data_IF_327747402734
#
_entry.id   IF_327747402734
#
_cell.length_a   1.000
_cell.length_b   1.000
_cell.length_c   1.000
_cell.angle_alpha   90.00
_cell.angle_beta   90.00
_cell.angle_gamma   90.00
#
_symmetry.space_group_name_H-M   'P 1'
#
loop_
_entity.id
_entity.type
_entity.pdbx_description
1 polymer ?
#
# COMPACT_ATOMS: atom_id res chain seq x y z
N UNK A 1 -21.35 17.91 -39.78
CA UNK A 1 -21.01 17.31 -38.78
C UNK A 1 -21.53 15.56 -38.91
N UNK A 2 -21.16 14.80 -39.04
CA UNK A 2 -21.74 13.28 -40.01
C UNK A 2 -22.17 13.18 -38.82
N UNK A 3 -23.36 12.07 -38.42
CA UNK A 3 -24.28 11.73 -36.97
C UNK A 3 -23.81 10.33 -37.64
N UNK A 4 -22.93 9.14 -37.06
CA UNK A 4 -23.30 7.79 -37.56
C UNK A 4 -23.93 7.38 -36.22
N UNK A 5 -25.61 6.62 -36.50
CA UNK A 5 -26.54 5.77 -35.54
C UNK A 5 -25.52 4.46 -36.15
N UNK A 6 -25.15 3.51 -34.95
CA UNK A 6 -24.31 2.59 -34.99
C UNK A 6 -25.36 1.19 -33.96
N UNK A 7 -25.31 0.36 -34.72
CA UNK A 7 -25.86 -1.50 -34.13
C UNK A 7 -24.71 -2.53 -33.82
N UNK A 8 -24.96 -2.99 -32.74
CA UNK A 8 -24.09 -4.15 -32.52
C UNK A 8 -23.06 -4.63 -33.36
N UNK A 9 -23.73 -5.02 -34.62
CA UNK A 9 -22.87 -5.85 -35.88
C UNK A 9 -22.33 -5.12 -36.39
N UNK A 10 -22.12 -3.40 -36.28
CA UNK A 10 -21.45 -2.98 -37.01
C UNK A 10 -21.70 -1.91 -38.30
N UNK A 11 -23.13 -2.14 -38.15
CA UNK A 11 -23.89 -1.27 -39.37
C UNK A 11 -23.86 0.31 -38.86
N UNK A 12 -23.38 1.28 -39.83
CA UNK A 12 -23.61 2.87 -39.23
C UNK A 12 -24.17 3.34 -40.43
N UNK A 13 -25.38 4.17 -40.27
CA UNK A 13 -26.37 4.69 -41.37
C UNK A 13 -25.55 6.24 -41.50
N UNK A 14 -25.18 6.43 -42.25
CA UNK A 14 -24.44 7.95 -42.99
C UNK A 14 -25.84 8.91 -43.62
N UNK A 15 -25.99 9.69 -42.38
CA UNK A 15 -27.26 10.87 -42.91
C UNK A 15 -26.93 11.55 -43.83
N UNK A 16 -26.09 11.57 -44.17
CA UNK A 16 -25.30 12.64 -45.42
C UNK A 16 -25.57 12.22 -47.10
N UNK A 17 -25.42 10.59 -47.07
CA UNK A 17 -25.80 9.98 -48.09
C UNK A 17 -26.89 8.91 -48.10
N UNK A 18 -27.23 9.10 -47.02
CA UNK A 18 -28.76 8.01 -47.04
C UNK A 18 -28.36 6.51 -47.09
N UNK A 19 -26.93 6.06 -46.83
CA UNK A 19 -26.79 4.72 -47.01
C UNK A 19 -26.41 4.47 -45.87
N UNK A 20 -26.39 2.74 -45.54
CA UNK A 20 -25.77 2.03 -44.92
C UNK A 20 -24.85 1.45 -44.98
N UNK A 21 -23.43 1.58 -44.13
CA UNK A 21 -22.26 1.38 -43.93
C UNK A 21 -21.70 0.63 -43.11
N UNK A 22 -21.06 -1.13 -43.58
CA UNK A 22 -20.71 -1.38 -42.52
C UNK A 22 -19.18 -0.76 -41.90
N UNK A 23 -19.28 -0.35 -41.19
CA UNK A 23 -18.05 0.17 -39.97
C UNK A 23 -17.60 -0.83 -39.74
N UNK A 24 -16.17 -1.68 -40.61
CA UNK A 24 -15.17 -2.89 -40.15
C UNK A 24 -14.35 -2.14 -39.27
N UNK A 25 -14.39 -1.38 -38.50
CA UNK A 25 -13.79 -0.64 -37.59
C UNK A 25 -14.63 -0.39 -36.08
N UNK A 26 -15.75 -0.34 -36.47
CA UNK A 26 -16.89 0.26 -35.45
C UNK A 26 -16.86 -0.44 -34.47
N UNK A 27 -16.99 -1.88 -34.50
CA UNK A 27 -17.07 -2.92 -32.81
C UNK A 27 -16.05 -2.28 -31.86
N UNK A 28 -14.77 -2.76 -32.22
CA UNK A 28 -13.66 -1.95 -31.50
C UNK A 28 -13.65 -0.26 -30.77
N UNK A 29 -13.88 0.65 -31.58
CA UNK A 29 -14.15 1.71 -30.97
C UNK A 29 -16.07 1.89 -30.22
N UNK A 30 -16.79 1.46 -30.56
CA UNK A 30 -17.59 1.38 -29.67
C UNK A 30 -17.28 0.57 -28.55
N UNK A 31 -16.77 -1.08 -28.56
CA UNK A 31 -16.40 -1.64 -27.48
C UNK A 31 -15.79 -0.63 -27.12
N UNK A 32 -14.28 0.54 -26.97
CA UNK A 32 -13.73 0.62 -26.20
C UNK A 32 -14.43 2.10 -25.43
N UNK A 33 -15.50 2.86 -26.34
CA UNK A 33 -16.29 3.98 -25.84
C UNK A 33 -17.14 3.50 -24.87
N UNK A 34 -17.87 2.20 -25.51
CA UNK A 34 -18.95 1.88 -24.40
C UNK A 34 -18.97 0.87 -22.82
N UNK A 35 -17.69 0.86 -22.99
CA UNK A 35 -17.20 -0.20 -22.08
C UNK A 35 -15.49 0.49 -21.52
N UNK A 36 -15.23 1.07 -20.63
CA UNK A 36 -14.01 1.44 -20.21
C UNK A 36 -13.78 0.06 -20.04
N UNK A 37 -12.58 -0.13 -19.73
CA UNK A 37 -11.74 -1.30 -19.79
C UNK A 37 -11.67 -1.31 -17.97
N UNK A 38 -12.60 -2.50 -17.37
CA UNK A 38 -12.15 -2.63 -15.89
C UNK A 38 -11.06 -2.93 -15.71
N UNK A 39 -9.95 -2.13 -15.66
CA UNK A 39 -8.53 -3.04 -15.10
C UNK A 39 -8.82 -2.91 -13.62
N UNK A 40 -9.23 -4.63 -13.48
CA UNK A 40 -9.37 -4.85 -12.28
C UNK A 40 -7.84 -6.34 -11.87
N UNK A 41 -7.06 -4.94 -11.98
CA UNK A 41 -5.93 -5.39 -11.76
C UNK A 41 -5.29 -3.97 -10.83
N UNK A 42 -5.79 -4.28 -9.35
CA UNK A 42 -5.69 -3.02 -8.10
C UNK A 42 -5.71 -3.33 -6.66
N UNK A 43 -6.62 -4.94 -6.58
CA UNK A 43 -6.73 -4.99 -4.89
C UNK A 43 -5.77 -6.40 -4.52
N UNK A 44 -5.25 -6.66 -5.00
CA UNK A 44 -4.12 -7.81 -4.05
C UNK A 44 -3.07 -7.16 -3.72
N UNK A 45 -2.47 -6.14 -4.34
CA UNK A 45 -1.37 -5.16 -4.31
C UNK A 45 -1.68 -4.76 -2.89
N UNK A 46 -2.68 -3.70 -2.31
CA UNK A 46 -3.13 -2.93 -1.19
C UNK A 46 -2.92 -4.24 0.11
N UNK A 47 -3.61 -5.44 0.01
CA UNK A 47 -3.94 -5.70 1.64
C UNK A 47 -2.75 -6.22 1.67
N UNK A 48 -1.57 -6.33 1.52
CA UNK A 48 -0.20 -6.82 1.83
C UNK A 48 0.37 -5.59 2.13
N UNK A 49 0.22 -4.05 2.05
CA UNK A 49 0.80 -2.94 2.16
C UNK A 49 0.21 -2.68 3.84
N UNK A 50 -0.35 -2.81 3.90
CA UNK A 50 -0.75 -2.86 5.65
C UNK A 50 0.30 -3.66 6.71
N UNK A 51 0.10 -4.62 6.54
CA UNK A 51 1.12 -6.16 6.62
C UNK A 51 2.74 -6.06 6.64
N UNK A 52 2.39 -5.26 5.26
CA UNK A 52 4.16 -5.16 5.13
C UNK A 52 4.82 -3.80 6.47
N UNK A 53 3.98 -2.79 6.51
CA UNK A 53 4.13 -1.63 6.91
C UNK A 53 4.43 -2.32 8.81
N UNK A 54 3.19 -2.92 8.89
CA UNK A 54 3.20 -3.58 10.52
C UNK A 54 4.55 -4.40 10.85
N UNK A 55 4.78 -4.94 9.98
CA UNK A 55 6.34 -5.80 10.19
C UNK A 55 7.53 -5.24 9.95
N UNK A 56 7.34 -3.75 9.19
CA UNK A 56 8.54 -3.13 8.84
C UNK A 56 8.56 -2.28 10.38
N UNK A 57 7.90 -1.74 11.32
CA UNK A 57 7.79 -1.15 12.54
C UNK A 57 7.51 -1.88 13.56
N UNK A 58 7.18 -2.80 13.19
CA UNK A 58 7.36 -4.15 14.50
C UNK A 58 9.41 -4.98 14.70
N UNK A 59 10.15 -4.58 13.74
CA UNK A 59 11.43 -4.82 13.93
C UNK A 59 11.79 -3.94 14.43
N UNK A 60 11.70 -2.49 14.67
CA UNK A 60 12.13 -1.22 15.29
C UNK A 60 11.49 -1.22 16.61
N UNK A 61 10.77 -1.81 17.45
CA UNK A 61 10.27 -2.12 18.31
C UNK A 61 10.81 -3.47 19.17
N UNK A 62 10.81 -4.52 18.37
CA UNK A 62 10.94 -5.49 19.44
C UNK A 62 12.14 -5.79 19.17
N UNK A 63 13.75 -4.97 17.98
CA UNK A 63 14.62 -5.13 18.47
C UNK A 63 15.44 -4.54 19.47
N UNK A 64 14.76 -3.11 20.25
CA UNK A 64 15.67 -2.46 21.02
C UNK A 64 14.97 -3.30 22.52
N UNK A 65 14.26 -3.80 22.61
CA UNK A 65 13.05 -4.59 23.48
C UNK A 65 13.93 -5.63 23.95
N UNK A 66 14.21 -6.43 22.80
CA UNK A 66 14.75 -7.68 23.00
C UNK A 66 16.19 -7.79 23.77
N UNK A 67 16.80 -6.64 23.10
CA UNK A 67 18.66 -6.45 23.33
C UNK A 67 18.34 -6.28 24.94
N UNK A 68 17.62 -5.14 24.92
CA UNK A 68 17.63 -4.71 26.49
C UNK A 68 17.58 -5.28 27.46
N UNK A 69 16.48 -5.89 26.88
CA UNK A 69 15.65 -6.82 27.93
C UNK A 69 16.62 -8.20 28.30
N UNK A 70 17.59 -8.72 27.58
CA UNK A 70 18.35 -9.78 27.54
C UNK A 70 19.76 -9.09 28.46
N UNK A 71 19.97 -8.03 27.97
CA UNK A 71 21.11 -7.48 28.87
C UNK A 71 20.91 -6.83 30.44
N UNK A 72 19.58 -6.55 30.63
CA UNK A 72 19.35 -6.53 31.71
C UNK A 72 18.88 -7.09 32.53
N UNK A 73 18.32 -8.88 32.19
CA UNK A 73 18.61 -10.26 32.59
C UNK A 73 19.62 -11.02 32.82
N UNK A 74 20.89 -10.32 31.94
CA UNK A 74 21.65 -10.60 32.11
C UNK A 74 22.67 -9.81 33.20
N UNK A 75 22.23 -8.58 33.47
CA UNK A 75 23.25 -8.01 34.70
C UNK A 75 22.32 -8.31 35.67
N UNK A 76 21.13 -8.61 35.61
CA UNK A 76 20.06 -9.00 37.15
C UNK A 76 20.92 -10.22 37.36
N UNK A 77 21.44 -11.46 36.71
CA UNK A 77 22.04 -12.16 37.66
C UNK A 77 23.32 -12.12 37.63
N UNK A 78 23.66 -11.49 37.13
CA UNK A 78 25.38 -11.04 37.33
C UNK A 78 25.91 -10.53 38.82
N UNK A 79 24.43 -9.79 39.09
CA UNK A 79 24.70 -8.89 40.22
C UNK A 79 23.79 -9.08 41.36
N UNK A 80 22.86 -10.62 41.22
CA UNK A 80 22.08 -10.99 42.21
C UNK A 80 21.02 -10.17 42.64
N UNK A 81 20.70 -9.64 41.68
CA UNK A 81 19.87 -8.13 42.07
C UNK A 81 18.57 -8.48 41.36
N UNK A 82 17.23 -8.30 42.36
CA UNK A 82 15.63 -8.44 41.70
C UNK A 82 15.76 -7.92 40.76
N UNK A 83 14.71 -8.25 39.85
CA UNK A 83 14.79 -8.27 38.31
C UNK A 83 14.41 -6.66 37.90
N UNK A 84 14.96 -5.73 38.31
CA UNK A 84 15.21 -4.10 38.57
C UNK A 84 16.12 -3.62 37.33
N UNK A 85 17.58 -4.22 36.59
CA UNK A 85 18.04 -4.06 35.77
C UNK A 85 16.98 -4.35 34.26
N UNK A 86 16.13 -5.67 34.23
CA UNK A 86 15.38 -5.70 33.23
C UNK A 86 14.56 -4.88 33.13
N UNK A 87 13.73 -4.15 34.46
CA UNK A 87 12.52 -3.56 34.03
C UNK A 87 13.14 -1.87 33.46
N UNK A 88 14.90 -1.89 34.52
CA UNK A 88 14.92 -0.09 33.42
C UNK A 88 15.28 -0.60 32.27
N UNK A 89 15.93 -1.62 31.98
CA UNK A 89 16.02 -1.84 30.13
C UNK A 89 14.79 -1.39 29.62
N UNK A 90 14.06 -2.46 29.87
CA UNK A 90 12.68 -2.21 29.61
C UNK A 90 11.82 -0.55 29.39
N UNK A 91 12.02 0.23 30.24
CA UNK A 91 11.90 1.53 30.10
C UNK A 91 12.65 2.49 29.62
N UNK A 92 13.75 1.94 29.33
CA UNK A 92 14.79 2.49 28.70
C UNK A 92 14.49 2.16 27.13
N UNK A 93 14.30 0.98 26.73
CA UNK A 93 13.87 0.19 25.44
C UNK A 93 12.64 1.45 24.67
N UNK A 94 11.70 1.29 25.62
CA UNK A 94 10.06 2.21 25.15
C UNK A 94 10.40 3.48 24.74
N UNK A 95 11.67 4.32 25.47
CA UNK A 95 12.50 5.62 25.21
C UNK A 95 12.65 5.81 24.19
N UNK A 96 13.58 4.89 24.04
CA UNK A 96 14.82 5.06 23.00
C UNK A 96 14.06 4.44 21.32
N UNK A 97 12.89 3.71 21.40
CA UNK A 97 11.94 3.04 20.35
C UNK A 97 11.07 4.49 20.17
N UNK A 98 10.52 5.02 21.08
CA UNK A 98 9.50 6.49 20.88
C UNK A 98 10.56 7.51 20.11
N UNK A 99 11.76 7.93 20.41
CA UNK A 99 12.59 8.50 20.24
C UNK A 99 12.96 8.34 18.92
N UNK A 100 13.57 7.11 18.51
CA UNK A 100 13.28 6.68 17.13
C UNK A 100 11.98 6.90 16.20
N UNK A 101 10.92 6.58 16.39
CA UNK A 101 10.42 6.92 15.66
C UNK A 101 9.96 8.34 15.46
N UNK A 102 10.09 8.91 16.61
CA UNK A 102 9.77 10.99 16.80
C UNK A 102 10.15 11.12 15.60
N UNK A 103 11.68 11.06 15.59
CA UNK A 103 12.67 11.65 15.11
C UNK A 103 12.85 11.33 13.34
N UNK A 104 12.55 10.03 12.96
CA UNK A 104 11.82 9.50 11.79
C UNK A 104 10.73 10.29 11.17
N UNK A 105 9.32 10.13 12.26
CA UNK A 105 8.68 11.30 11.55
C UNK A 105 9.19 12.47 11.47
N UNK A 106 9.74 13.21 12.24
CA UNK A 106 10.07 14.69 11.58
C UNK A 106 11.18 14.84 10.61
N UNK A 107 11.92 13.62 10.79
CA UNK A 107 12.99 13.66 9.13
C UNK A 107 11.49 14.02 7.66
N UNK A 108 10.61 12.72 8.13
CA UNK A 108 9.73 13.13 6.74
C UNK A 108 8.96 14.29 7.00
N UNK A 109 9.05 14.69 7.65
CA UNK A 109 7.76 15.95 8.02
C UNK A 109 8.53 16.89 7.34
N UNK A 110 10.10 17.15 7.44
CA UNK A 110 10.98 18.27 7.34
C UNK A 110 11.37 18.51 6.00
N UNK A 111 11.05 17.32 5.22
CA UNK A 111 11.73 16.97 3.69
C UNK A 111 10.70 17.55 2.54
#
# INVERSE_FOLDING_TARGET
MTILFGDKDGLAFNSDLGIIQRAENGSKIFGHFFMPEDNKQDNKEKSFSALSLAWSLGWYIALPLVILALAGRWADKKFDTSPWFLLIGAMLAIGISSFLVFKKAMEIIKK
#
